data_IF_706501911653
#
_entry.id   IF_706501911653
#
_cell.length_a   1.000
_cell.length_b   1.000
_cell.length_c   1.000
_cell.angle_alpha   90.00
_cell.angle_beta   90.00
_cell.angle_gamma   90.00
#
_symmetry.space_group_name_H-M   'P 1'
#
loop_
_entity.id
_entity.type
_entity.pdbx_description
1 polymer ?
#
# COMPACT_ATOMS: atom_id res chain seq x y z
N UNK A 1 -72.19 5.13 -23.12
CA UNK A 1 -70.90 4.58 -22.00
C UNK A 1 -70.34 3.78 -22.59
N UNK A 2 -68.81 3.73 -22.86
CA UNK A 2 -67.65 3.17 -21.94
C UNK A 2 -66.49 4.12 -22.56
N UNK A 3 -66.16 4.27 -20.83
CA UNK A 3 -64.82 5.22 -20.41
C UNK A 3 -63.55 4.47 -21.56
N UNK A 4 -63.00 4.87 -22.17
CA UNK A 4 -61.76 4.03 -22.80
C UNK A 4 -60.79 4.78 -21.82
N UNK A 5 -60.20 4.36 -20.81
CA UNK A 5 -59.00 4.51 -20.21
C UNK A 5 -57.72 4.94 -20.50
N UNK A 6 -57.30 5.83 -19.88
CA UNK A 6 -56.22 6.24 -20.58
C UNK A 6 -54.70 5.38 -19.58
N UNK A 7 -53.93 4.50 -19.98
CA UNK A 7 -53.05 4.20 -19.57
C UNK A 7 -51.44 4.35 -19.89
N UNK A 8 -51.31 5.93 -20.23
CA UNK A 8 -49.55 6.01 -20.04
C UNK A 8 -48.73 5.11 -18.67
N UNK A 9 -48.68 4.06 -19.63
CA UNK A 9 -47.16 3.46 -18.33
C UNK A 9 -45.79 4.26 -18.86
N UNK A 10 -45.56 4.52 -17.61
CA UNK A 10 -44.73 5.34 -17.36
C UNK A 10 -43.72 4.34 -16.52
N UNK A 11 -42.70 4.37 -17.09
CA UNK A 11 -41.57 2.73 -16.21
C UNK A 11 -40.54 3.62 -15.86
N UNK A 12 -40.70 3.82 -14.57
CA UNK A 12 -39.62 4.64 -14.15
C UNK A 12 -38.47 3.59 -14.25
N UNK A 13 -37.26 3.67 -14.91
CA UNK A 13 -35.79 3.10 -14.94
C UNK A 13 -35.16 3.82 -13.99
N UNK A 14 -35.35 3.28 -12.80
CA UNK A 14 -33.91 3.05 -11.64
C UNK A 14 -32.74 2.84 -12.18
N UNK A 15 -32.11 3.97 -12.45
CA UNK A 15 -30.48 3.03 -12.22
C UNK A 15 -30.08 2.70 -10.81
N UNK A 16 -29.90 1.66 -10.55
CA UNK A 16 -28.96 1.84 -9.02
C UNK A 16 -27.67 2.54 -9.77
N UNK A 17 -27.09 3.53 -8.69
CA UNK A 17 -26.09 3.90 -8.39
C UNK A 17 -25.55 3.09 -7.73
N UNK A 18 -24.40 1.89 -8.00
CA UNK A 18 -23.50 1.53 -7.26
C UNK A 18 -22.15 2.42 -6.64
N UNK A 19 -22.28 3.11 -5.91
CA UNK A 19 -21.25 4.01 -4.86
C UNK A 19 -20.49 3.16 -4.34
N UNK A 20 -19.40 2.79 -5.35
CA UNK A 20 -18.31 2.27 -4.59
C UNK A 20 -17.44 2.59 -3.39
N UNK A 21 -18.12 2.37 -2.11
CA UNK A 21 -17.74 3.18 -0.91
C UNK A 21 -16.86 2.60 -0.28
N UNK A 22 -15.81 2.85 -0.74
CA UNK A 22 -14.09 2.68 -0.33
C UNK A 22 -13.19 4.26 -0.74
N UNK A 23 -12.17 4.59 0.72
CA UNK A 23 -11.20 5.36 0.00
C UNK A 23 -10.75 5.49 -0.76
N UNK A 24 -10.50 6.52 -2.03
CA UNK A 24 -10.07 6.37 -3.05
C UNK A 24 -8.43 6.19 -3.26
N UNK A 25 -7.45 5.78 -3.86
CA UNK A 25 -6.85 5.25 -3.64
C UNK A 25 -5.84 6.32 -4.77
N UNK A 26 -5.00 7.25 -3.88
CA UNK A 26 -4.17 8.36 -4.47
C UNK A 26 -3.51 7.96 -5.62
N UNK A 27 -3.18 9.39 -6.15
CA UNK A 27 -2.13 9.69 -6.88
C UNK A 27 -0.86 9.96 -6.54
N UNK A 28 0.03 8.94 -7.41
CA UNK A 28 1.34 9.32 -6.51
C UNK A 28 2.70 10.35 -7.91
N UNK A 29 3.52 10.92 -7.41
CA UNK A 29 4.61 11.47 -8.50
C UNK A 29 5.68 10.50 -7.99
N UNK A 30 6.52 11.01 -8.97
CA UNK A 30 8.19 11.03 -8.95
C UNK A 30 9.06 12.09 -8.34
N UNK A 31 10.23 11.74 -7.37
CA UNK A 31 10.71 10.60 -7.71
C UNK A 31 10.40 9.80 -6.31
N UNK A 32 10.74 8.34 -6.29
CA UNK A 32 10.18 7.43 -5.65
C UNK A 32 11.30 6.88 -4.73
N UNK A 33 11.41 7.20 -3.40
CA UNK A 33 12.11 6.20 -2.27
C UNK A 33 11.39 4.38 -2.25
N UNK A 34 12.32 3.76 -2.38
CA UNK A 34 12.00 2.55 -1.69
C UNK A 34 13.03 1.98 -0.61
N UNK A 35 11.93 1.44 0.44
CA UNK A 35 12.88 1.35 1.60
C UNK A 35 12.33 -0.06 1.72
N UNK A 36 12.36 -1.18 2.96
CA UNK A 36 12.32 -2.17 3.50
C UNK A 36 11.74 -1.75 5.22
N UNK A 37 10.80 -2.21 5.71
CA UNK A 37 10.89 -2.14 7.33
C UNK A 37 10.54 -3.94 7.41
N UNK A 38 11.83 -3.94 8.62
CA UNK A 38 11.98 -5.59 8.80
C UNK A 38 12.97 -6.32 8.06
N UNK A 39 13.45 -5.43 7.37
CA UNK A 39 14.85 -6.18 5.98
C UNK A 39 14.18 -7.90 5.54
N UNK A 40 13.37 -7.99 5.28
CA UNK A 40 12.90 -8.75 4.17
C UNK A 40 13.63 -8.86 2.45
N UNK A 41 12.93 -10.18 1.98
CA UNK A 41 13.46 -9.65 0.12
C UNK A 41 12.47 -8.89 -0.18
N UNK A 42 10.80 -8.30 0.39
CA UNK A 42 10.15 -7.83 -0.38
C UNK A 42 10.41 -6.55 -0.70
N UNK A 43 11.55 -5.60 -0.38
CA UNK A 43 11.46 -4.52 -1.48
C UNK A 43 12.47 -4.60 -2.08
N UNK A 44 13.21 -5.71 -2.50
CA UNK A 44 14.46 -5.89 -3.25
C UNK A 44 13.55 -6.93 -4.39
N UNK A 45 12.05 -7.09 -4.03
CA UNK A 45 11.30 -7.66 -5.13
C UNK A 45 10.33 -6.42 -5.90
N UNK A 46 9.96 -5.35 -4.95
CA UNK A 46 9.50 -3.90 -5.15
C UNK A 46 10.40 -3.81 -6.39
N UNK A 47 11.77 -3.42 -5.81
CA UNK A 47 12.55 -2.49 -7.21
C UNK A 47 12.40 -3.27 -8.48
N UNK A 48 12.13 -4.33 -8.66
CA UNK A 48 12.19 -5.33 -9.41
C UNK A 48 11.21 -4.91 -10.63
N UNK A 49 9.63 -4.75 -9.58
CA UNK A 49 8.41 -4.58 -10.19
C UNK A 49 8.54 -2.84 -10.34
N UNK A 50 8.82 -2.11 -9.61
CA UNK A 50 9.53 -0.47 -10.30
C UNK A 50 9.92 -0.31 -11.74
N UNK A 51 11.04 -1.89 -11.97
CA UNK A 51 11.80 -1.59 -13.02
C UNK A 51 10.82 -2.13 -14.29
N UNK A 52 10.27 -2.77 -14.00
CA UNK A 52 8.79 -3.51 -15.22
C UNK A 52 7.97 -2.17 -14.98
N UNK A 53 8.14 -1.60 -14.22
CA UNK A 53 6.83 -0.14 -14.52
C UNK A 53 7.01 0.63 -15.44
N UNK A 54 6.43 1.73 -15.47
CA UNK A 54 6.79 2.91 -16.29
C UNK A 54 7.12 4.12 -15.61
N UNK A 55 7.47 3.75 -14.33
CA UNK A 55 8.14 4.94 -13.56
C UNK A 55 9.77 4.47 -13.22
N UNK A 56 10.58 5.94 -13.98
CA UNK A 56 11.50 6.13 -14.10
C UNK A 56 12.67 6.36 -13.20
N UNK A 57 11.57 7.53 -12.17
CA UNK A 57 12.80 8.10 -11.20
C UNK A 57 12.74 7.36 -10.03
N UNK A 58 13.27 6.29 -9.21
CA UNK A 58 12.73 5.53 -8.29
C UNK A 58 14.30 5.02 -7.66
N UNK A 59 14.45 5.12 -6.55
CA UNK A 59 15.85 4.55 -5.71
C UNK A 59 15.25 3.43 -5.31
N UNK A 60 15.89 2.63 -4.53
CA UNK A 60 16.11 1.15 -3.54
C UNK A 60 17.33 1.53 -2.85
N UNK A 61 16.79 1.33 -1.20
CA UNK A 61 18.07 1.50 -0.16
C UNK A 61 17.58 1.28 0.84
N UNK A 62 18.18 0.07 1.64
CA UNK A 62 17.66 -0.93 2.84
C UNK A 62 17.39 -0.16 4.18
N UNK A 63 18.13 0.74 4.45
CA UNK A 63 18.62 1.37 5.42
C UNK A 63 18.24 3.11 5.17
N UNK A 64 17.46 3.30 4.88
CA UNK A 64 16.84 5.42 4.42
C UNK A 64 16.68 5.28 5.89
N UNK A 65 17.28 6.52 6.26
CA UNK A 65 16.90 7.56 7.14
C UNK A 65 16.03 9.22 6.71
N UNK A 66 15.64 9.61 7.88
CA UNK A 66 14.66 10.78 7.53
C UNK A 66 15.30 12.16 6.65
N UNK A 67 17.05 11.88 6.69
CA UNK A 67 17.40 13.14 5.91
C UNK A 67 18.01 12.77 4.82
N UNK A 68 17.63 11.62 4.20
CA UNK A 68 17.72 10.50 2.72
C UNK A 68 16.67 10.95 2.01
N UNK A 69 15.62 11.29 2.11
CA UNK A 69 14.27 11.44 1.58
C UNK A 69 13.41 13.14 0.70
N UNK A 70 14.91 13.74 0.78
CA UNK A 70 14.71 15.35 0.57
C UNK A 70 14.35 15.24 -0.93
N UNK A 71 13.15 16.34 -1.34
CA UNK A 71 13.12 15.75 -2.79
C UNK A 71 12.32 14.88 -3.34
N UNK A 72 11.96 13.78 -2.74
CA UNK A 72 11.32 12.31 -3.11
C UNK A 72 9.64 12.79 -2.98
N UNK A 73 9.41 12.39 -4.08
CA UNK A 73 7.26 12.79 -3.48
C UNK A 73 7.01 11.61 -3.27
N UNK A 74 7.18 10.16 -3.62
CA UNK A 74 6.29 9.10 -2.85
C UNK A 74 7.52 8.02 -1.87
N UNK A 75 7.21 7.73 -0.62
CA UNK A 75 7.80 6.98 0.07
C UNK A 75 7.12 5.36 -0.38
N UNK A 76 8.08 4.56 -0.55
CA UNK A 76 7.20 2.85 -0.10
C UNK A 76 7.58 2.12 0.37
N UNK A 77 7.08 1.39 1.42
CA UNK A 77 7.87 1.37 2.68
C UNK A 77 7.32 -0.34 2.36
N UNK A 78 8.18 -1.66 2.40
CA UNK A 78 7.79 -3.12 2.09
C UNK A 78 7.94 -3.58 2.82
N UNK A 79 7.31 -3.88 4.35
CA UNK A 79 7.17 -4.66 5.37
C UNK A 79 7.20 -5.80 5.59
N UNK A 80 7.68 -6.89 6.24
CA UNK A 80 7.73 -8.29 6.67
C UNK A 80 9.19 -8.43 7.68
N UNK A 81 9.01 -8.72 8.84
CA UNK A 81 10.35 -9.00 9.74
C UNK A 81 11.06 -10.25 9.13
N UNK A 82 12.39 -9.90 9.07
CA UNK A 82 13.16 -11.02 9.13
C UNK A 82 13.81 -11.41 9.81
N UNK A 83 14.32 -12.41 10.69
CA UNK A 83 15.46 -12.43 11.85
C UNK A 83 16.32 -12.33 11.25
N UNK A 84 17.10 -13.01 10.07
CA UNK A 84 17.70 -13.06 9.09
C UNK A 84 18.19 -11.64 8.60
N UNK A 85 16.94 -11.49 8.44
CA UNK A 85 17.35 -9.51 7.37
C UNK A 85 18.27 -8.64 8.21
N UNK A 86 17.30 -8.59 9.60
CA UNK A 86 17.58 -7.89 10.94
C UNK A 86 19.34 -8.20 10.90
N UNK A 87 19.57 -9.35 11.55
CA UNK A 87 20.88 -9.63 11.54
C UNK A 87 22.22 -9.17 10.88
N UNK A 88 21.58 -9.33 9.55
CA UNK A 88 22.72 -8.93 8.65
C UNK A 88 22.99 -7.52 8.04
N UNK A 89 21.73 -6.89 8.62
CA UNK A 89 21.89 -5.33 8.79
C UNK A 89 22.15 -4.69 9.89
N UNK A 90 22.86 -5.26 10.82
CA UNK A 90 23.21 -4.95 12.13
C UNK A 90 22.05 -4.25 12.93
N UNK A 91 20.58 -4.26 12.96
CA UNK A 91 19.55 -3.99 13.60
C UNK A 91 18.87 -4.93 13.79
N UNK A 92 18.02 -4.38 15.45
CA UNK A 92 16.73 -5.37 15.63
C UNK A 92 15.66 -4.33 15.20
N UNK A 93 14.71 -5.03 16.05
CA UNK A 93 13.00 -5.38 15.57
C UNK A 93 12.83 -3.70 16.10
N UNK A 94 13.21 -3.31 17.22
CA UNK A 94 12.82 -2.36 18.17
C UNK A 94 13.68 -0.80 16.94
N UNK A 95 14.53 -1.32 17.23
CA UNK A 95 15.88 -0.32 16.41
C UNK A 95 15.02 -0.03 14.81
N UNK A 96 14.79 -1.79 14.26
CA UNK A 96 13.66 -1.26 12.65
C UNK A 96 12.71 -0.45 13.11
N UNK A 97 12.02 -0.72 13.74
CA UNK A 97 10.50 -0.02 14.38
C UNK A 97 10.93 1.22 14.10
N UNK A 98 11.72 1.98 14.98
CA UNK A 98 11.81 3.57 15.69
C UNK A 98 12.70 3.92 14.19
N UNK A 99 13.32 3.55 13.29
CA UNK A 99 13.90 3.75 11.86
C UNK A 99 12.93 4.13 11.47
N UNK A 100 11.81 3.20 10.95
CA UNK A 100 10.82 3.28 9.77
C UNK A 100 9.82 4.48 10.11
N UNK A 101 9.65 4.05 11.57
CA UNK A 101 8.22 5.16 12.30
C UNK A 101 9.08 7.02 11.96
N UNK A 102 9.81 6.95 12.32
CA UNK A 102 10.89 8.08 12.15
C UNK A 102 11.08 8.74 10.68
N UNK A 103 10.88 7.54 9.83
CA UNK A 103 11.44 7.47 8.17
C UNK A 103 9.83 8.14 7.60
N UNK A 104 8.37 7.58 8.31
CA UNK A 104 6.99 7.51 7.60
C UNK A 104 6.89 9.15 8.45
N UNK A 105 7.21 9.44 9.68
CA UNK A 105 6.99 11.02 10.34
C UNK A 105 7.43 12.00 9.47
N UNK A 106 8.66 12.10 8.89
CA UNK A 106 9.50 12.69 8.12
C UNK A 106 8.85 12.48 6.87
N UNK A 107 8.32 11.97 5.87
CA UNK A 107 8.35 11.89 4.62
C UNK A 107 6.91 12.49 4.92
N UNK A 108 5.92 12.39 5.67
CA UNK A 108 4.61 13.32 5.98
C UNK A 108 4.64 14.26 6.50
N UNK A 109 5.64 14.89 6.88
CA UNK A 109 6.34 16.45 6.68
C UNK A 109 6.61 17.20 5.98
N UNK A 110 6.93 16.34 4.79
CA UNK A 110 7.40 17.22 3.57
C UNK A 110 6.48 16.98 2.79
N UNK A 111 5.33 15.78 2.67
CA UNK A 111 3.60 16.33 2.28
C UNK A 111 4.14 14.92 1.34
N UNK A 112 4.69 13.79 1.29
CA UNK A 112 5.38 12.98 0.32
C UNK A 112 3.82 11.85 0.34
N UNK A 113 3.91 11.06 -0.24
CA UNK A 113 2.73 10.07 -0.06
C UNK A 113 3.84 8.84 0.11
N UNK A 114 2.74 8.10 1.22
CA UNK A 114 3.43 6.90 2.01
C UNK A 114 2.41 5.87 1.69
N UNK A 115 3.39 4.51 0.98
CA UNK A 115 2.56 3.54 0.18
C UNK A 115 3.31 2.10 1.45
N UNK A 116 2.48 1.72 2.00
CA UNK A 116 2.78 0.16 2.61
C UNK A 116 2.68 -0.68 1.76
N UNK A 117 3.05 -1.90 1.76
CA UNK A 117 3.00 -2.97 0.57
C UNK A 117 3.31 -4.20 1.49
N UNK A 118 2.52 -5.33 1.35
CA UNK A 118 2.88 -7.00 1.61
C UNK A 118 2.76 -7.61 0.51
N UNK A 119 3.99 -8.23 -0.16
CA UNK A 119 4.21 -8.66 -2.00
C UNK A 119 4.63 -9.81 -1.40
N UNK A 120 5.07 -10.27 -0.45
CA UNK A 120 5.74 -11.76 0.13
C UNK A 120 4.61 -12.74 0.55
N UNK A 121 3.23 -12.41 0.78
CA UNK A 121 2.52 -12.96 0.79
C UNK A 121 2.37 -13.70 2.42
N UNK A 122 1.05 -14.99 2.46
CA UNK A 122 1.37 -15.47 3.84
C UNK A 122 2.09 -15.73 4.62
N UNK A 123 3.49 -16.34 3.49
CA UNK A 123 4.78 -16.59 4.42
C UNK A 123 5.70 -15.76 4.73
N UNK A 124 5.11 -13.99 4.96
CA UNK A 124 5.65 -13.23 5.62
C UNK A 124 4.50 -12.72 6.66
N UNK A 125 3.84 -12.76 7.08
CA UNK A 125 2.86 -12.86 7.95
C UNK A 125 3.11 -13.33 9.24
N UNK A 126 2.97 -13.12 10.37
CA UNK A 126 3.63 -13.39 11.72
C UNK A 126 3.53 -12.51 12.35
N UNK A 127 3.87 -12.61 13.99
CA UNK A 127 3.53 -11.71 15.04
C UNK A 127 4.37 -10.55 14.99
N UNK A 128 5.55 -10.60 14.60
CA UNK A 128 7.06 -9.32 14.24
C UNK A 128 6.10 -8.85 12.75
N UNK A 129 5.76 -9.20 11.67
CA UNK A 129 5.50 -8.95 11.04
C UNK A 129 4.28 -7.51 10.90
N UNK A 130 3.21 -8.83 11.41
CA UNK A 130 1.76 -8.08 11.74
C UNK A 130 1.82 -6.72 12.60
N UNK A 131 2.66 -6.93 13.90
CA UNK A 131 3.25 -5.40 14.72
C UNK A 131 3.66 -4.25 13.55
N UNK A 132 4.64 -4.71 12.80
CA UNK A 132 4.93 -3.82 11.96
C UNK A 132 3.88 -3.03 10.84
N UNK A 133 2.60 -3.85 10.59
CA UNK A 133 1.66 -3.45 9.33
C UNK A 133 0.87 -2.76 10.48
N UNK A 134 0.38 -3.05 12.06
CA UNK A 134 -0.66 -2.32 12.98
C UNK A 134 0.19 -0.88 13.40
N UNK A 135 1.22 -0.66 13.22
CA UNK A 135 2.33 0.52 13.50
C UNK A 135 2.14 1.16 11.66
N UNK A 136 2.52 0.77 10.59
CA UNK A 136 2.55 1.55 9.59
C UNK A 136 1.39 1.62 9.09
N UNK A 137 0.81 0.65 8.59
CA UNK A 137 -1.04 0.89 7.57
C UNK A 137 -1.51 2.12 8.27
N UNK A 138 -1.75 2.95 9.29
CA UNK A 138 -2.67 3.56 10.07
C UNK A 138 -1.79 5.12 9.61
N UNK A 139 -0.34 4.83 9.10
CA UNK A 139 0.27 6.35 8.92
C UNK A 139 0.27 6.30 7.29
N UNK A 140 0.03 5.80 6.48
CA UNK A 140 0.06 5.36 5.01
C UNK A 140 -0.91 6.04 4.55
N UNK A 141 -0.83 6.35 3.18
CA UNK A 141 -2.04 7.05 2.15
C UNK A 141 -2.61 5.57 1.66
N UNK A 142 -1.69 4.45 1.32
CA UNK A 142 -2.00 3.48 0.68
C UNK A 142 -1.58 2.08 0.73
N UNK A 143 -2.30 0.89 0.61
CA UNK A 143 -2.03 -0.07 0.94
C UNK A 143 -2.23 -0.65 -0.18
N UNK A 144 -0.70 -1.46 -0.84
CA UNK A 144 -0.91 -2.56 -1.30
C UNK A 144 -0.24 -4.31 -0.87
N UNK A 145 -1.52 -5.19 -1.08
CA UNK A 145 -1.10 -6.72 -0.75
C UNK A 145 -1.09 -7.30 -2.16
N UNK A 146 -0.48 -9.14 -1.93
CA UNK A 146 -1.15 -9.91 -2.65
C UNK A 146 -1.59 -10.44 -1.43
N UNK A 147 -3.06 -11.42 -2.44
CA UNK A 147 -4.45 -12.04 -1.80
C UNK A 147 -3.87 -12.47 -0.53
N UNK A 148 -3.30 -13.60 -0.81
CA UNK A 148 -2.73 -14.63 0.44
C UNK A 148 -2.34 -14.31 1.68
N UNK A 149 -1.67 -12.89 1.58
CA UNK A 149 -1.43 -12.12 2.54
C UNK A 149 -2.07 -11.91 3.53
N UNK A 150 -3.48 -11.72 3.11
CA UNK A 150 -5.09 -11.55 4.04
C UNK A 150 -6.22 -12.39 3.94
N UNK A 151 -5.44 -13.59 4.31
CA UNK A 151 -6.37 -14.77 4.28
C UNK A 151 -7.01 -14.71 5.46
N UNK A 152 -6.89 -14.39 6.40
CA UNK A 152 -7.57 -13.66 7.73
C UNK A 152 -8.04 -12.74 8.24
N UNK A 153 -8.02 -11.69 6.85
CA UNK A 153 -8.56 -10.31 6.53
C UNK A 153 -8.28 -8.97 7.85
N UNK A 154 -7.07 -9.57 8.66
CA UNK A 154 -5.99 -8.78 9.19
C UNK A 154 -6.31 -7.21 8.24
N UNK A 155 -5.43 -7.19 6.94
CA UNK A 155 -4.92 -5.89 6.63
C UNK A 155 -6.72 -5.10 5.56
N UNK A 156 -7.68 -6.44 5.57
CA UNK A 156 -8.89 -5.74 5.18
C UNK A 156 -9.70 -4.85 6.24
N UNK A 157 -9.54 -5.37 7.36
CA UNK A 157 -10.23 -4.70 8.91
C UNK A 157 -9.26 -3.37 9.29
N UNK A 158 -7.82 -3.81 9.13
CA UNK A 158 -7.28 -3.04 9.59
C UNK A 158 -7.23 -1.44 8.92
N UNK A 159 -7.01 -1.71 7.22
CA UNK A 159 -7.09 -0.73 6.39
C UNK A 159 -8.69 0.34 6.70
N UNK A 160 -9.81 -0.97 6.68
CA UNK A 160 -10.90 -0.59 6.94
C UNK A 160 -11.29 0.62 8.15
N UNK A 161 -11.01 -0.01 9.41
CA UNK A 161 -10.34 0.87 10.64
C UNK A 161 -9.53 2.24 10.28
N UNK A 162 -8.68 2.28 9.98
CA UNK A 162 -7.99 3.53 9.65
C UNK A 162 -8.20 4.19 8.38
N UNK A 163 -9.60 4.17 7.72
CA UNK A 163 -9.71 4.99 6.53
C UNK A 163 -8.31 4.60 5.47
N UNK A 164 -7.84 3.60 5.04
CA UNK A 164 -7.05 3.41 4.38
C UNK A 164 -7.25 2.97 3.08
N UNK A 165 -7.02 3.43 1.87
CA UNK A 165 -7.31 2.39 0.68
C UNK A 165 -6.51 1.32 0.65
N UNK A 166 -6.88 0.30 0.15
CA UNK A 166 -6.21 -1.40 0.52
C UNK A 166 -6.37 -1.69 -1.41
N UNK A 167 -5.74 -1.96 -1.99
CA UNK A 167 -5.40 -3.12 -3.38
C UNK A 167 -5.01 -4.24 -3.03
N UNK A 168 -5.82 -5.46 -3.24
CA UNK A 168 -5.58 -6.85 -3.20
C UNK A 168 -5.32 -7.27 -4.37
N UNK A 169 -4.11 -7.98 -4.88
CA UNK A 169 -3.55 -8.39 -5.61
C UNK A 169 -3.72 -10.08 -5.90
N UNK A 170 -3.62 -10.57 -6.87
CA UNK A 170 -3.84 -12.22 -6.99
C UNK A 170 -2.25 -12.75 -6.89
N UNK A 171 -1.76 -11.94 -7.64
CA UNK A 171 0.12 -12.14 -7.89
C UNK A 171 0.91 -10.51 -7.55
N UNK A 172 2.24 -11.01 -7.26
CA UNK A 172 3.01 -9.67 -7.18
C UNK A 172 3.32 -9.32 -8.27
N UNK A 173 3.60 -9.86 -9.23
CA UNK A 173 3.79 -9.43 -10.60
C UNK A 173 2.90 -8.18 -11.10
N UNK A 174 1.25 -8.33 -10.79
CA UNK A 174 0.47 -7.14 -11.21
C UNK A 174 0.44 -6.32 -10.17
N UNK A 175 1.66 -5.97 -9.19
CA UNK A 175 1.52 -4.47 -8.46
C UNK A 175 2.43 -3.85 -9.60
N UNK A 176 3.10 -4.26 -10.40
CA UNK A 176 3.66 -3.33 -11.10
C UNK A 176 2.73 -2.33 -12.46
N UNK A 177 1.71 -3.54 -12.42
CA UNK A 177 0.52 -2.54 -13.47
C UNK A 177 -0.64 -1.25 -12.36
N UNK A 178 -0.71 -2.06 -10.83
CA UNK A 178 -1.25 -1.12 -10.37
C UNK A 178 -0.41 0.35 -9.59
N UNK A 179 0.75 0.29 -10.20
CA UNK A 179 1.19 1.49 -9.86
C UNK A 179 1.75 2.20 -10.82
N UNK A 180 1.46 1.41 -12.09
CA UNK A 180 1.30 2.80 -13.45
C UNK A 180 -0.25 2.99 -13.36
N UNK A 181 -1.29 2.41 -12.59
CA UNK A 181 -2.44 3.19 -12.46
C UNK A 181 -2.30 4.41 -12.11
N UNK A 182 -1.61 4.79 -10.80
CA UNK A 182 -1.67 5.63 -10.06
C UNK A 182 -0.73 6.80 -9.84
N UNK A 183 0.60 6.33 -10.58
CA UNK A 183 1.56 7.52 -10.98
C UNK A 183 1.33 8.48 -11.83
N UNK A 184 1.45 9.40 -11.43
CA UNK A 184 1.05 10.88 -12.62
C UNK A 184 2.37 11.42 -13.57
#
# INVERSE_FOLDING_TARGET
MKKRVFLLAFTLVFAILVIANGPAVPKLAEPVMITTAGQSAGAAMMKVLFTKSNIKDFVFEKLVTADEIEGYETLVIVAGASSKGLGAAGIDFDGETQRVTALIEAAKKQGMKVVVAQIEGAARRGTSSDQLFSLFVPMSDWVIIVRDADSDGFFTNLCEEHGIPLTIVEKSIEVSAQLNAVFE
#
